data_IF_230143658167
#
_entry.id   IF_230143658167
#
_cell.length_a   1.000
_cell.length_b   1.000
_cell.length_c   1.000
_cell.angle_alpha   90.00
_cell.angle_beta   90.00
_cell.angle_gamma   90.00
#
_symmetry.space_group_name_H-M   'P 1'
#
loop_
_entity.id
_entity.type
_entity.pdbx_description
1 polymer ?
#
# COMPACT_ATOMS: atom_id res chain seq x y z
N UNK A 1 0.73 4.24 -28.67
CA UNK A 1 1.82 4.02 -27.66
C UNK A 1 2.65 3.13 -27.89
N UNK A 2 4.10 3.14 -27.33
CA UNK A 2 4.81 2.08 -27.67
C UNK A 2 5.31 1.37 -26.33
N UNK A 3 5.66 0.16 -26.85
CA UNK A 3 6.01 -0.43 -25.70
C UNK A 3 6.99 -1.31 -25.86
N UNK A 4 7.37 -1.72 -24.91
CA UNK A 4 9.53 -2.25 -24.51
C UNK A 4 9.42 -3.67 -24.98
N UNK A 5 9.92 -4.25 -25.82
CA UNK A 5 10.34 -5.66 -26.01
C UNK A 5 11.56 -6.21 -25.33
N UNK A 6 11.52 -6.76 -24.41
CA UNK A 6 12.66 -7.51 -23.79
C UNK A 6 13.04 -8.59 -24.31
N UNK A 7 14.21 -8.32 -24.97
CA UNK A 7 14.89 -9.65 -25.33
C UNK A 7 16.18 -10.47 -24.27
N UNK A 8 15.71 -9.71 -23.22
CA UNK A 8 16.80 -10.10 -22.36
C UNK A 8 16.31 -9.34 -20.90
N UNK A 9 15.64 -10.25 -19.63
CA UNK A 9 15.47 -10.15 -18.27
C UNK A 9 15.98 -10.90 -17.33
N UNK A 10 16.25 -10.32 -15.99
CA UNK A 10 16.92 -11.13 -14.96
C UNK A 10 16.22 -12.37 -15.11
N UNK A 11 16.39 -13.66 -13.79
CA UNK A 11 15.96 -14.47 -13.82
C UNK A 11 14.97 -14.37 -12.66
N UNK A 12 14.81 -13.60 -12.00
CA UNK A 12 13.67 -13.50 -11.33
C UNK A 12 11.86 -13.61 -12.17
N UNK A 13 12.22 -12.98 -13.36
CA UNK A 13 10.95 -12.90 -14.18
C UNK A 13 10.20 -14.69 -14.49
N UNK A 14 11.28 -15.42 -13.91
CA UNK A 14 11.18 -16.69 -14.32
C UNK A 14 10.32 -17.37 -13.28
N UNK A 15 10.16 -16.85 -12.17
CA UNK A 15 9.32 -16.58 -10.84
C UNK A 15 7.92 -15.94 -10.47
N UNK A 16 7.76 -15.11 -11.47
CA UNK A 16 6.39 -14.55 -11.44
C UNK A 16 5.74 -15.56 -12.63
N UNK A 17 4.53 -15.04 -12.24
CA UNK A 17 3.25 -15.96 -13.22
C UNK A 17 2.41 -14.71 -13.79
N UNK A 18 3.14 -13.75 -14.18
CA UNK A 18 3.05 -12.57 -15.11
C UNK A 18 3.69 -12.32 -16.16
N UNK A 19 3.34 -12.26 -17.36
CA UNK A 19 4.38 -12.23 -18.63
C UNK A 19 5.00 -10.60 -19.18
N UNK A 20 4.88 -9.83 -18.17
CA UNK A 20 4.81 -7.79 -18.14
C UNK A 20 5.02 -7.15 -17.63
N UNK A 21 5.25 -6.30 -17.69
CA UNK A 21 5.07 -4.95 -16.54
C UNK A 21 4.07 -4.02 -17.30
N UNK A 22 3.47 -3.57 -16.45
CA UNK A 22 2.37 -1.78 -17.26
C UNK A 22 2.91 -0.87 -16.20
N UNK A 23 3.45 0.21 -16.69
CA UNK A 23 4.09 1.20 -15.84
C UNK A 23 2.87 2.31 -15.89
N UNK A 24 2.25 2.89 -14.61
CA UNK A 24 1.41 3.78 -14.37
C UNK A 24 2.27 4.74 -13.68
N UNK A 25 3.30 5.13 -14.00
CA UNK A 25 3.49 6.26 -13.05
C UNK A 25 3.67 7.67 -14.26
N UNK A 26 3.68 8.73 -13.64
CA UNK A 26 3.50 10.13 -14.35
C UNK A 26 4.54 10.30 -15.39
N UNK A 27 5.44 9.73 -14.66
CA UNK A 27 6.94 10.43 -15.39
C UNK A 27 7.09 9.28 -16.35
N UNK A 28 7.92 10.68 -17.80
CA UNK A 28 7.97 9.86 -18.94
C UNK A 28 9.37 9.14 -18.87
N UNK A 29 9.55 8.02 -19.71
CA UNK A 29 10.86 7.93 -19.94
C UNK A 29 10.69 7.99 -21.12
N UNK A 30 12.02 6.95 -21.67
CA UNK A 30 12.36 6.76 -23.25
C UNK A 30 11.14 7.44 -24.16
N UNK A 31 10.14 6.68 -23.79
CA UNK A 31 8.80 6.44 -24.77
C UNK A 31 7.72 7.42 -23.75
N UNK A 32 6.57 7.76 -24.09
CA UNK A 32 5.78 8.42 -23.68
C UNK A 32 4.91 7.12 -22.34
N UNK A 33 4.31 7.81 -21.11
CA UNK A 33 3.90 6.79 -20.13
C UNK A 33 2.52 6.40 -20.25
N UNK A 34 2.09 5.19 -19.73
CA UNK A 34 0.86 4.84 -20.32
C UNK A 34 -0.08 5.63 -19.82
N UNK A 35 -0.31 6.28 -18.72
CA UNK A 35 -1.18 7.10 -18.37
C UNK A 35 -0.96 8.98 -18.99
N UNK A 36 -0.40 8.87 -19.71
CA UNK A 36 0.01 10.39 -20.59
C UNK A 36 -0.10 9.82 -21.82
N UNK A 37 -0.34 9.20 -22.85
CA UNK A 37 -0.92 8.64 -23.50
C UNK A 37 -2.24 8.31 -23.84
N UNK A 38 -2.91 7.62 -22.50
CA UNK A 38 -4.66 7.82 -22.08
C UNK A 38 -5.11 8.67 -22.52
N UNK A 39 -4.86 10.16 -21.47
CA UNK A 39 -4.93 11.00 -21.34
C UNK A 39 -4.95 12.10 -22.80
N UNK A 40 -4.41 11.72 -23.43
CA UNK A 40 -3.79 12.91 -24.69
C UNK A 40 -4.70 12.31 -25.28
N UNK A 41 -5.15 11.03 -26.07
CA UNK A 41 -6.05 10.33 -26.40
C UNK A 41 -7.63 10.22 -26.01
N UNK A 42 -7.47 10.62 -24.98
CA UNK A 42 -9.01 11.36 -23.87
C UNK A 42 -9.55 9.85 -23.70
N UNK A 43 -9.48 9.38 -23.55
CA UNK A 43 -10.13 7.36 -23.25
C UNK A 43 -10.68 7.20 -22.57
N UNK A 44 -10.54 8.40 -21.29
CA UNK A 44 -11.10 8.32 -19.76
C UNK A 44 -12.07 9.12 -19.90
N UNK A 45 -13.25 8.54 -18.77
CA UNK A 45 -14.00 10.13 -18.41
C UNK A 45 -12.83 11.08 -17.42
N UNK A 46 -12.28 10.45 -16.75
CA UNK A 46 -11.31 11.33 -16.03
C UNK A 46 -10.06 10.43 -15.67
N UNK A 47 -8.36 11.27 -15.53
CA UNK A 47 -7.45 10.72 -15.57
C UNK A 47 -6.68 10.42 -14.27
N UNK A 48 -8.25 9.14 -14.17
CA UNK A 48 -7.87 8.22 -12.75
C UNK A 48 -7.92 7.13 -12.76
N UNK A 49 -6.77 6.17 -11.87
CA UNK A 49 -6.91 4.83 -11.80
C UNK A 49 -7.13 4.40 -10.23
N UNK A 50 -7.78 3.01 -10.05
CA UNK A 50 -8.05 3.16 -8.40
C UNK A 50 -7.85 1.62 -8.39
N UNK A 51 -7.11 1.36 -7.47
CA UNK A 51 -6.42 0.06 -6.79
C UNK A 51 -7.42 -0.65 -5.37
N UNK A 52 -7.91 -1.97 -5.77
CA UNK A 52 -8.53 -2.68 -4.72
C UNK A 52 -7.82 -4.05 -4.85
N UNK A 53 -6.58 -3.99 -3.69
CA UNK A 53 -5.54 -5.19 -3.57
C UNK A 53 -6.80 -6.15 -2.60
N UNK A 54 -6.88 -7.36 -2.62
CA UNK A 54 -7.24 -8.50 -1.67
C UNK A 54 -6.29 -9.23 -1.01
N UNK A 55 -6.46 -9.82 0.17
CA UNK A 55 -6.09 -10.30 0.58
C UNK A 55 -6.43 -11.86 0.36
N UNK A 56 -5.66 -13.11 0.38
CA UNK A 56 -6.02 -13.87 -0.51
C UNK A 56 -6.78 -14.82 0.88
N UNK A 57 -6.39 -14.74 1.60
CA UNK A 57 -6.84 -14.91 3.40
C UNK A 57 -8.38 -14.85 3.74
N UNK A 58 -8.54 -13.79 3.59
CA UNK A 58 -10.13 -13.37 3.47
C UNK A 58 -11.19 -13.64 2.42
N UNK A 59 -10.98 -14.35 1.32
CA UNK A 59 -11.86 -14.75 0.84
C UNK A 59 -11.05 -14.89 -0.33
N UNK A 60 -12.49 -14.91 -1.46
CA UNK A 60 -11.96 -14.79 -3.28
C UNK A 60 -10.57 -13.84 -3.61
N UNK A 61 -9.59 -13.94 -4.12
CA UNK A 61 -9.00 -12.98 -4.59
C UNK A 61 -9.57 -12.07 -6.17
N UNK A 62 -10.02 -11.00 -5.33
CA UNK A 62 -10.69 -10.43 -6.67
C UNK A 62 -10.27 -9.02 -7.04
N UNK A 63 -8.96 -8.57 -6.43
CA UNK A 63 -8.46 -7.66 -6.61
C UNK A 63 -8.36 -6.72 -8.22
N UNK A 64 -8.57 -5.34 -7.94
CA UNK A 64 -8.95 -4.67 -8.77
C UNK A 64 -7.93 -3.52 -8.96
N UNK A 65 -7.96 -3.44 -11.05
CA UNK A 65 -7.53 -2.02 -10.76
C UNK A 65 -8.98 -1.35 -11.75
N UNK A 66 -9.27 -0.39 -11.41
CA UNK A 66 -10.37 0.40 -12.67
C UNK A 66 -9.85 2.11 -12.91
N UNK A 67 -9.55 2.21 -14.73
CA UNK A 67 -9.14 3.10 -14.97
C UNK A 67 -10.47 3.98 -15.16
N UNK A 68 -10.14 5.42 -15.20
CA UNK A 68 -11.36 6.60 -15.46
C UNK A 68 -12.34 6.58 -14.60
N UNK A 69 -11.98 5.99 -12.96
CA UNK A 69 -13.04 6.28 -11.79
C UNK A 69 -12.59 5.75 -10.51
N UNK A 70 -13.63 5.83 -9.69
CA UNK A 70 -13.89 4.95 -8.65
C UNK A 70 -14.55 4.21 -8.69
N UNK A 71 -14.14 3.04 -8.17
CA UNK A 71 -15.51 2.06 -7.43
C UNK A 71 -16.01 2.62 -6.44
N UNK A 72 -17.35 2.89 -6.75
CA UNK A 72 -18.07 3.76 -5.17
C UNK A 72 -18.72 2.43 -4.17
N UNK A 73 -18.81 1.04 -4.95
CA UNK A 73 -18.98 0.13 -4.08
C UNK A 73 -18.13 -0.57 -2.97
N UNK A 74 -16.78 -0.06 -3.10
CA UNK A 74 -15.93 -0.29 -2.07
C UNK A 74 -15.84 0.86 -1.34
N UNK A 75 -15.92 1.96 -1.00
CA UNK A 75 -16.34 2.96 -0.17
C UNK A 75 -17.79 2.96 1.07
N UNK A 76 -17.22 3.06 1.99
CA UNK A 76 -18.28 3.70 3.04
C UNK A 76 -18.52 4.84 3.85
N UNK A 77 -17.38 5.51 3.37
CA UNK A 77 -17.18 6.91 3.66
C UNK A 77 -16.26 7.69 2.47
N UNK A 78 -15.81 8.80 2.59
CA UNK A 78 -14.91 9.87 2.02
C UNK A 78 -13.37 9.49 1.77
N UNK A 79 -12.74 9.81 0.94
CA UNK A 79 -11.65 9.42 0.62
C UNK A 79 -10.28 10.42 1.09
N UNK A 80 -9.52 10.16 1.72
CA UNK A 80 -8.69 11.37 1.78
C UNK A 80 -7.59 11.50 1.17
N UNK A 81 -7.42 12.64 0.52
CA UNK A 81 -6.37 12.65 -0.21
C UNK A 81 -5.10 14.21 0.48
N UNK A 82 -3.95 13.23 -0.19
CA UNK A 82 -2.68 13.25 -0.36
C UNK A 82 -1.96 14.37 -1.32
N UNK A 83 -1.45 15.23 -1.69
CA UNK A 83 -0.57 15.90 -3.15
C UNK A 83 0.58 15.24 -3.05
N UNK A 84 1.12 14.68 -4.46
CA UNK A 84 2.40 14.20 -4.91
C UNK A 84 3.18 15.17 -4.89
N UNK A 85 4.52 15.10 -4.25
CA UNK A 85 5.35 16.11 -4.03
C UNK A 85 5.66 16.24 -6.00
N UNK A 86 6.16 17.67 -5.49
CA UNK A 86 6.78 18.01 -6.68
C UNK A 86 8.01 17.56 -7.05
N UNK A 87 8.97 17.30 -6.21
CA UNK A 87 10.16 16.77 -5.79
C UNK A 87 9.83 14.85 -6.77
N UNK A 88 8.82 14.12 -6.79
CA UNK A 88 8.58 13.21 -7.02
C UNK A 88 8.93 12.67 -8.66
N UNK A 89 8.77 14.05 -9.25
CA UNK A 89 8.85 14.11 -10.49
C UNK A 89 8.44 13.70 -11.48
N UNK A 90 7.03 13.08 -11.19
CA UNK A 90 5.68 11.98 -11.79
C UNK A 90 5.44 10.63 -10.97
N UNK A 91 6.78 10.40 -10.31
CA UNK A 91 5.96 9.49 -9.00
C UNK A 91 5.01 9.10 -8.21
N UNK A 92 4.51 8.22 -7.73
CA UNK A 92 3.30 8.58 -7.38
C UNK A 92 3.99 8.41 -5.41
N UNK A 93 4.45 9.30 -5.31
CA UNK A 93 5.53 9.78 -3.75
C UNK A 93 4.64 10.73 -2.90
N UNK A 94 3.99 10.65 -2.05
CA UNK A 94 3.71 11.47 -1.35
C UNK A 94 4.27 11.92 0.13
N UNK A 95 3.75 13.29 1.00
CA UNK A 95 4.51 13.22 2.19
C UNK A 95 4.12 12.21 3.23
N UNK A 96 4.56 11.60 4.15
CA UNK A 96 4.02 11.15 5.04
C UNK A 96 4.80 11.48 6.29
N UNK A 97 3.44 11.71 7.49
CA UNK A 97 3.86 12.31 8.57
C UNK A 97 4.03 11.18 9.80
N UNK A 98 4.22 10.07 9.44
CA UNK A 98 4.65 9.14 10.30
C UNK A 98 4.42 7.39 10.28
N UNK A 99 4.71 6.87 11.39
CA UNK A 99 4.45 6.22 11.46
C UNK A 99 4.25 5.43 12.44
N UNK A 100 3.50 4.40 13.43
CA UNK A 100 2.97 4.05 14.80
C UNK A 100 2.76 2.51 14.71
N UNK A 101 2.65 1.52 16.46
CA UNK A 101 2.31 0.51 16.90
C UNK A 101 0.98 1.16 17.78
N UNK A 102 0.48 0.23 17.96
CA UNK A 102 -0.89 0.42 19.20
C UNK A 102 -1.07 2.16 19.36
N UNK A 103 -1.31 2.66 19.12
CA UNK A 103 -1.46 4.33 18.72
C UNK A 103 0.20 5.11 19.81
N UNK A 104 0.92 3.82 19.79
CA UNK A 104 2.06 5.15 19.92
C UNK A 104 3.33 4.99 18.39
N UNK A 105 3.84 6.40 19.09
CA UNK A 105 4.15 7.09 17.99
C UNK A 105 5.87 6.19 17.07
N UNK A 106 6.37 6.49 16.49
CA UNK A 106 7.76 5.69 16.10
C UNK A 106 8.63 7.02 15.61
N UNK A 107 7.89 8.66 15.86
CA UNK A 107 9.01 9.32 15.83
C UNK A 107 9.46 9.58 13.94
N UNK A 108 9.25 8.13 12.92
CA UNK A 108 9.10 8.99 12.02
C UNK A 108 8.36 10.32 11.18
N UNK A 109 9.32 11.43 10.69
CA UNK A 109 8.76 12.48 10.49
C UNK A 109 9.57 12.85 9.48
N UNK A 110 9.00 13.84 8.20
CA UNK A 110 9.61 14.62 7.16
C UNK A 110 10.36 13.54 6.23
N UNK A 111 9.15 12.46 5.47
CA UNK A 111 9.41 11.76 4.59
C UNK A 111 8.44 11.56 3.74
N UNK A 112 8.87 11.05 2.66
CA UNK A 112 7.92 10.55 1.71
C UNK A 112 7.86 8.90 1.41
N UNK A 113 6.66 8.93 1.13
CA UNK A 113 6.46 7.29 0.77
C UNK A 113 6.10 7.35 -0.92
N UNK A 114 6.28 6.53 -1.51
CA UNK A 114 5.90 5.95 -2.75
C UNK A 114 5.37 4.79 -2.61
N UNK A 115 3.81 5.20 -3.10
CA UNK A 115 3.05 4.14 -2.62
C UNK A 115 3.26 3.15 -4.37
N UNK A 116 3.35 1.73 -4.26
CA UNK A 116 4.41 1.06 -4.84
C UNK A 116 3.49 -0.15 -5.39
N UNK A 117 2.78 -0.26 -6.14
CA UNK A 117 2.02 -1.56 -6.72
C UNK A 117 2.86 -2.56 -7.31
N UNK A 118 3.86 -2.44 -7.37
CA UNK A 118 4.82 -3.45 -8.09
C UNK A 118 5.61 -3.94 -6.72
N UNK A 119 5.38 -3.43 -5.08
CA UNK A 119 6.23 -4.08 -4.63
C UNK A 119 5.35 -4.69 -3.60
N UNK A 120 6.10 -6.05 -3.12
CA UNK A 120 5.34 -7.18 -2.26
C UNK A 120 5.12 -6.44 -0.63
N UNK A 121 6.87 -6.27 -0.15
CA UNK A 121 6.91 -5.52 0.66
C UNK A 121 6.82 -4.27 0.97
N UNK A 122 6.97 -3.55 2.68
CA UNK A 122 7.73 -2.36 2.63
C UNK A 122 8.63 -2.17 3.22
N UNK A 123 9.56 -0.92 2.74
CA UNK A 123 10.86 -0.52 2.50
C UNK A 123 11.30 0.44 2.97
N UNK A 124 12.13 0.48 3.88
CA UNK A 124 12.31 2.39 4.40
C UNK A 124 13.69 2.48 5.18
N UNK A 125 13.71 4.02 5.64
CA UNK A 125 15.21 3.93 6.02
C UNK A 125 15.61 3.22 7.26
N UNK A 126 16.65 2.59 7.26
CA UNK A 126 17.23 1.87 8.45
C UNK A 126 16.65 1.90 9.95
N UNK A 127 16.68 3.45 10.20
CA UNK A 127 17.01 4.13 11.43
C UNK A 127 15.44 4.63 11.67
N UNK A 128 14.55 4.69 10.44
CA UNK A 128 13.21 4.76 10.99
C UNK A 128 12.23 3.63 10.88
N UNK A 129 12.68 2.38 10.51
CA UNK A 129 12.42 1.12 10.73
C UNK A 129 12.92 0.39 12.28
N UNK A 130 14.10 0.80 12.64
CA UNK A 130 14.82 0.69 13.85
C UNK A 130 13.86 1.53 14.81
N UNK A 131 13.43 2.47 14.64
CA UNK A 131 12.77 3.18 15.82
C UNK A 131 11.19 2.85 15.53
N UNK A 132 10.76 2.27 14.67
CA UNK A 132 9.45 1.55 14.61
C UNK A 132 8.93 0.32 15.38
N UNK A 133 10.49 -0.59 15.31
CA UNK A 133 10.50 -1.65 15.97
C UNK A 133 11.04 -1.79 17.37
N UNK A 134 11.31 -0.73 17.78
CA UNK A 134 12.20 -0.35 19.32
C UNK A 134 10.45 0.07 19.79
N UNK A 135 9.23 0.33 19.49
CA UNK A 135 8.39 0.65 20.32
C UNK A 135 7.72 -0.92 20.06
N UNK A 136 8.00 -1.99 19.43
CA UNK A 136 7.11 -2.86 19.43
C UNK A 136 7.68 -4.30 20.40
N UNK A 137 6.76 -4.17 21.32
CA UNK A 137 7.32 -4.99 22.49
C UNK A 137 7.81 -6.93 22.10
N UNK A 138 9.43 -6.94 22.30
CA UNK A 138 9.54 -8.42 22.31
C UNK A 138 10.06 -8.41 20.43
N UNK A 139 10.10 -7.35 19.90
CA UNK A 139 11.03 -7.00 18.57
C UNK A 139 12.06 -7.40 18.75
N UNK A 140 12.83 -7.97 17.31
CA UNK A 140 14.40 -8.08 17.68
C UNK A 140 14.71 -8.26 16.23
N UNK A 141 16.04 -7.47 15.71
CA UNK A 141 16.66 -7.67 14.95
C UNK A 141 18.25 -7.99 14.98
N UNK A 142 18.50 -8.82 13.90
CA UNK A 142 20.02 -9.66 14.34
C UNK A 142 20.97 -8.43 13.37
N UNK A 143 20.04 -8.07 11.91
CA UNK A 143 21.31 -7.25 11.08
C UNK A 143 20.89 -6.14 10.77
N UNK A 144 19.79 -5.22 11.79
CA UNK A 144 19.42 -4.24 11.45
C UNK A 144 18.34 -3.97 10.52
N UNK A 145 18.28 -5.19 9.04
CA UNK A 145 17.45 -4.44 7.94
C UNK A 145 16.25 -6.10 7.95
N UNK A 146 16.27 -7.09 9.03
CA UNK A 146 14.99 -8.01 8.63
C UNK A 146 14.79 -8.01 10.31
N UNK A 147 13.02 -8.17 10.67
CA UNK A 147 12.88 -7.80 12.15
C UNK A 147 11.91 -9.06 12.57
N UNK A 148 12.25 -9.14 13.99
CA UNK A 148 11.01 -10.10 14.15
C UNK A 148 10.22 -10.13 14.89
N UNK A 149 9.14 -10.67 15.46
CA UNK A 149 8.29 -10.19 16.35
C UNK A 149 7.28 -11.06 17.16
N UNK A 150 6.96 -11.08 18.35
CA UNK A 150 6.05 -12.34 18.51
C UNK A 150 4.96 -12.72 17.38
N UNK A 151 4.63 -13.78 17.44
CA UNK A 151 3.75 -14.03 16.65
C UNK A 151 2.60 -14.12 17.38
N UNK A 152 2.29 -13.82 18.93
CA UNK A 152 0.68 -13.75 18.95
C UNK A 152 0.44 -12.22 19.19
N UNK A 153 1.37 -11.25 18.19
CA UNK A 153 0.72 -10.16 18.12
C UNK A 153 -0.51 -10.25 17.77
N UNK A 154 -1.37 -8.68 18.12
CA UNK A 154 -2.90 -8.84 17.57
C UNK A 154 -2.76 -7.39 17.22
N UNK A 155 -1.96 -6.43 17.28
CA UNK A 155 -1.42 -5.04 16.94
C UNK A 155 -1.48 -4.64 15.31
N UNK A 156 -2.02 -3.43 14.99
CA UNK A 156 -1.56 -3.26 13.69
C UNK A 156 -0.52 -1.53 13.59
N UNK A 157 0.16 -1.55 12.83
CA UNK A 157 0.77 -0.62 12.42
C UNK A 157 0.38 0.11 11.67
N UNK A 158 0.35 1.74 12.03
CA UNK A 158 -0.18 2.74 11.73
C UNK A 158 0.69 3.76 10.17
N UNK A 159 0.66 4.15 9.47
CA UNK A 159 0.93 5.26 8.17
C UNK A 159 -0.05 6.12 8.61
N UNK A 160 0.66 7.66 8.13
CA UNK A 160 -0.20 8.84 8.80
C UNK A 160 0.08 9.83 6.89
N UNK A 161 -0.78 9.99 6.75
CA UNK A 161 -0.92 11.35 5.40
C UNK A 161 -1.53 12.07 5.38
N UNK A 162 -1.48 13.26 5.33
CA UNK A 162 -2.24 14.02 5.90
C UNK A 162 -2.99 14.18 7.27
N UNK A 163 -2.68 13.68 8.06
CA UNK A 163 -3.14 13.77 9.62
C UNK A 163 -4.17 13.02 9.51
N UNK A 164 -4.45 11.63 8.57
CA UNK A 164 -5.04 10.63 8.99
C UNK A 164 -4.22 9.14 9.15
N UNK A 165 -4.48 8.07 9.97
CA UNK A 165 -3.91 7.40 10.12
C UNK A 165 -4.76 5.77 9.48
N UNK A 166 -3.67 5.43 8.70
CA UNK A 166 -3.78 4.33 7.35
C UNK A 166 -3.42 3.38 8.80
N UNK A 167 -4.37 1.98 9.21
CA UNK A 167 -3.91 0.42 9.58
C UNK A 167 -3.28 -0.30 8.49
N UNK A 168 -2.43 -0.79 8.75
CA UNK A 168 -2.06 -2.09 8.41
C UNK A 168 -1.98 -3.17 9.08
N UNK A 169 -2.69 -4.01 8.75
CA UNK A 169 -2.94 -5.43 9.33
C UNK A 169 -2.01 -6.24 10.02
N UNK A 170 -2.21 -7.02 11.14
CA UNK A 170 -1.02 -7.97 11.83
C UNK A 170 -0.85 -8.74 11.02
N UNK A 171 -1.52 -9.06 9.55
CA UNK A 171 -1.72 -10.29 8.56
C UNK A 171 -0.84 -9.80 7.50
N UNK A 172 -0.74 -8.78 7.33
CA UNK A 172 0.03 -8.14 6.32
C UNK A 172 1.40 -7.98 6.88
N UNK A 173 1.47 -7.23 7.96
CA UNK A 173 3.46 -6.90 8.32
C UNK A 173 4.03 -7.88 9.30
N UNK A 174 3.19 -9.16 9.65
CA UNK A 174 3.85 -10.22 10.11
C UNK A 174 3.41 -11.30 9.28
N UNK A 175 4.27 -11.72 9.80
CA UNK A 175 4.75 -13.58 8.72
C UNK A 175 3.24 -14.52 9.80
N UNK A 176 3.21 -15.71 9.61
CA UNK A 176 2.55 -16.69 9.89
C UNK A 176 4.04 -16.96 10.99
N UNK A 177 4.03 -17.93 11.67
CA UNK A 177 5.03 -18.65 12.59
C UNK A 177 6.20 -19.56 11.35
N UNK A 178 7.31 -19.72 11.23
CA UNK A 178 8.23 -20.52 10.88
C UNK A 178 8.23 -21.90 11.53
N UNK A 179 8.76 -22.77 10.86
CA UNK A 179 8.83 -24.45 11.24
C UNK A 179 9.92 -24.19 12.69
N UNK A 180 10.34 -22.90 13.09
CA UNK A 180 10.74 -22.73 14.15
C UNK A 180 10.43 -21.96 15.05
N UNK A 181 8.98 -21.64 14.66
CA UNK A 181 8.16 -20.71 15.52
C UNK A 181 8.26 -19.25 15.78
N UNK A 182 9.24 -18.68 15.21
CA UNK A 182 9.64 -17.35 14.70
C UNK A 182 9.15 -16.69 13.27
N UNK A 183 8.30 -15.46 13.51
CA UNK A 183 7.84 -14.81 12.31
C UNK A 183 8.66 -13.49 12.24
N UNK A 184 8.67 -13.36 11.30
CA UNK A 184 9.49 -12.29 10.77
C UNK A 184 8.69 -11.24 10.09
N UNK A 185 8.86 -9.81 10.49
CA UNK A 185 8.11 -8.60 9.64
C UNK A 185 8.25 -8.78 7.92
N UNK A 186 7.41 -8.24 7.11
CA UNK A 186 7.10 -8.17 6.22
C UNK A 186 8.14 -6.21 5.79
N UNK A 187 8.55 -5.82 6.68
CA UNK A 187 8.55 -4.99 6.48
C UNK A 187 10.37 -4.64 7.03
N UNK A 188 11.01 -3.80 6.23
CA UNK A 188 12.68 -4.37 5.63
C UNK A 188 13.16 -2.65 6.28
N UNK A 189 14.38 -2.62 7.10
CA UNK A 189 15.38 -1.61 6.81
C UNK A 189 16.48 -1.53 6.13
N UNK A 190 15.64 -1.28 4.72
CA UNK A 190 16.10 -0.92 2.86
C UNK A 190 15.95 -0.03 2.58
N UNK A 191 17.03 0.79 2.06
CA UNK A 191 16.42 2.22 1.01
C UNK A 191 16.55 1.57 -0.12
N UNK A 192 15.47 1.88 -0.92
CA UNK A 192 14.94 1.69 -2.33
C UNK A 192 15.21 3.14 -3.27
N UNK A 193 15.21 4.32 -2.48
CA UNK A 193 15.69 5.67 -2.75
C UNK A 193 15.59 6.34 -1.02
N UNK A 194 16.93 6.99 -1.18
CA UNK A 194 17.67 7.35 0.02
C UNK A 194 16.52 8.40 0.96
N UNK A 195 16.13 8.51 1.45
CA UNK A 195 15.55 8.92 2.98
C UNK A 195 13.68 8.94 2.27
N UNK A 196 13.46 7.57 1.93
CA UNK A 196 12.09 7.79 1.12
C UNK A 196 11.41 6.08 2.15
N UNK A 197 10.40 6.19 1.75
CA UNK A 197 9.40 5.10 2.20
C UNK A 197 9.21 4.30 0.87
N UNK A 198 9.12 2.40 0.66
CA UNK A 198 8.31 2.00 -0.37
C UNK A 198 7.11 1.05 0.46
N UNK A 199 5.86 1.78 -0.14
CA UNK A 199 4.80 1.07 0.63
C UNK A 199 4.05 0.32 -0.19
N UNK A 200 4.36 -1.04 -0.33
CA UNK A 200 4.02 -2.05 -1.47
C UNK A 200 2.59 -2.86 -0.67
N UNK A 201 2.78 -3.88 -1.33
CA UNK A 201 1.07 -5.24 -1.22
C UNK A 201 0.84 -4.57 0.13
N UNK A 202 2.27 -5.24 1.50
CA UNK A 202 1.89 -5.19 2.77
C UNK A 202 0.72 -3.56 3.18
N UNK A 203 0.98 -2.47 2.49
CA UNK A 203 0.42 -1.33 2.71
C UNK A 203 -0.63 -1.48 1.84
N UNK A 204 -0.87 -1.60 0.68
CA UNK A 204 -1.62 -1.67 -0.52
C UNK A 204 -3.53 -2.31 -0.31
N UNK A 205 -3.35 -3.71 0.51
CA UNK A 205 -3.94 -4.36 0.47
C UNK A 205 -4.97 -3.85 1.90
N UNK A 206 -4.59 -3.14 2.93
CA UNK A 206 -5.29 -2.52 3.71
C UNK A 206 -5.81 -0.87 3.80
N UNK A 207 -5.95 -0.69 1.98
CA UNK A 207 -6.27 0.43 1.37
C UNK A 207 -6.41 0.68 -0.09
N UNK A 208 -7.82 1.05 0.24
CA UNK A 208 -8.18 1.72 -1.30
C UNK A 208 -7.37 2.73 -1.98
N UNK A 209 -7.01 3.07 -2.83
CA UNK A 209 -6.13 3.54 -3.36
C UNK A 209 -6.61 4.47 -4.82
N UNK A 210 -6.39 5.99 -4.88
CA UNK A 210 -7.37 6.27 -6.05
C UNK A 210 -5.32 7.21 -5.99
N UNK A 211 -5.09 6.74 -6.94
CA UNK A 211 -4.17 7.78 -8.36
C UNK A 211 -4.80 8.66 -9.70
N UNK A 212 -5.10 9.85 -8.69
CA UNK A 212 -5.33 10.93 -9.77
C UNK A 212 -3.72 11.54 -10.19
N UNK A 213 -4.26 11.85 -11.96
CA UNK A 213 -3.36 11.92 -12.58
C UNK A 213 -3.64 13.74 -13.14
N UNK A 214 -5.13 14.12 -12.74
CA UNK A 214 -5.47 15.49 -13.38
C UNK A 214 -5.04 15.97 -11.82
N UNK A 215 -5.30 16.19 -10.72
CA UNK A 215 -4.94 17.01 -9.58
C UNK A 215 -3.90 16.38 -8.96
N UNK A 216 -3.13 15.32 -9.27
CA UNK A 216 -1.43 15.10 -8.90
C UNK A 216 -1.82 14.69 -7.58
N UNK A 217 -2.27 14.11 -7.05
CA UNK A 217 -2.54 13.43 -5.34
C UNK A 217 -3.03 11.93 -5.78
N UNK A 218 -2.55 11.42 -4.47
CA UNK A 218 -3.18 9.95 -3.85
C UNK A 218 -4.39 10.18 -2.88
N UNK A 219 -5.40 9.48 -3.32
CA UNK A 219 -6.57 9.49 -2.38
C UNK A 219 -6.93 7.89 -1.87
N UNK A 220 -6.94 7.98 -0.34
CA UNK A 220 -6.97 6.72 0.28
C UNK A 220 -7.98 6.47 1.25
N UNK A 221 -8.72 5.44 1.24
CA UNK A 221 -9.49 4.95 1.83
C UNK A 221 -9.62 3.71 2.65
N UNK A 222 -9.44 3.67 3.99
CA UNK A 222 -9.17 1.89 4.79
C UNK A 222 -9.95 1.08 3.61
N UNK A 223 -9.61 0.21 3.39
CA UNK A 223 -10.48 -1.50 3.08
C UNK A 223 -11.06 -1.87 3.86
N UNK A 224 -12.32 -2.16 3.36
CA UNK A 224 -13.57 -2.87 4.60
C UNK A 224 -12.85 -4.23 3.88
N UNK A 225 -12.52 -4.37 5.45
CA UNK A 225 -12.44 -6.15 5.94
C UNK A 225 -13.45 -6.01 6.92
N UNK A 226 -14.42 -6.69 6.34
CA UNK A 226 -15.33 -6.97 7.17
C UNK A 226 -14.41 -8.42 8.48
N UNK A 227 -14.60 -7.77 9.58
CA UNK A 227 -14.40 -9.25 10.21
C UNK A 227 -15.83 -9.67 10.55
N UNK A 228 -16.22 -11.00 10.15
CA UNK A 228 -17.52 -11.75 10.05
C UNK A 228 -18.86 -11.26 11.21
N UNK A 229 -18.16 -10.81 12.14
CA UNK A 229 -18.71 -10.43 13.39
C UNK A 229 -19.95 -8.80 12.98
N UNK A 230 -19.56 -8.29 12.21
CA UNK A 230 -20.10 -6.95 12.39
C UNK A 230 -21.35 -7.50 11.09
N UNK A 231 -21.46 -7.90 10.48
CA UNK A 231 -22.73 -8.23 9.67
C UNK A 231 -23.98 -8.38 9.88
N UNK A 232 -23.45 -9.45 11.52
CA UNK A 232 -24.75 -10.18 12.28
C UNK A 232 -25.59 -8.77 12.84
N UNK A 233 -25.07 -7.41 12.78
CA UNK A 233 -25.69 -6.50 13.69
C UNK A 233 -26.53 -5.68 13.46
N UNK A 234 -26.89 -5.33 11.80
CA UNK A 234 -27.53 -4.30 10.99
C UNK A 234 -28.52 -4.99 10.47
N UNK A 235 -28.82 -5.96 10.75
CA UNK A 235 -30.08 -7.10 9.63
C UNK A 235 -30.90 -7.41 11.04
N UNK A 236 -31.40 -7.02 12.64
CA UNK A 236 -32.41 -6.92 13.42
C UNK A 236 -33.07 -5.89 13.46
N UNK A 237 -32.90 -5.17 13.08
CA UNK A 237 -33.53 -3.59 13.36
C UNK A 237 -34.63 -2.58 12.49
N UNK A 238 -35.42 -3.44 11.35
CA UNK A 238 -36.24 -3.46 10.89
C UNK A 238 -37.26 -4.27 10.38
N UNK A 239 -38.14 -4.24 11.84
CA UNK A 239 -39.82 -4.44 11.41
C UNK A 239 -40.39 -5.18 13.07
N UNK A 240 -41.18 -3.70 12.87
CA UNK A 240 -41.73 -3.71 13.84
C UNK A 240 -42.76 -2.46 13.96
N UNK A 241 -43.52 -1.93 12.93
CA UNK A 241 -44.83 -0.71 13.51
C UNK A 241 -46.09 -1.85 13.37
N UNK A 242 -46.76 -1.86 14.01
CA UNK A 242 -48.73 -2.14 14.03
C UNK A 242 -48.75 -3.49 14.27
#
# INVERSE_FOLDING_TARGET
MAFGVANTTSDDFTSFAFDGILGLSMNNGSSDNFMGSIKEDKLLKSNVFSVALDRAEDGPNTGQITFGGIDSSKLTGDITYTSVTATANGDWAIPMDGMGYDGNKANVTGRLAYIDTGTTYAFGPPDDVANLYKIIPGASSIDGVTYTAPCKSDKSITVTFSGVEHNISVKDWLSEPSDSGVCTSNIFGREVVAGAWFLGAVYLKNVYTVFDVDETRIGEFPSLFFPFEILAMVNHALFKTN
#
